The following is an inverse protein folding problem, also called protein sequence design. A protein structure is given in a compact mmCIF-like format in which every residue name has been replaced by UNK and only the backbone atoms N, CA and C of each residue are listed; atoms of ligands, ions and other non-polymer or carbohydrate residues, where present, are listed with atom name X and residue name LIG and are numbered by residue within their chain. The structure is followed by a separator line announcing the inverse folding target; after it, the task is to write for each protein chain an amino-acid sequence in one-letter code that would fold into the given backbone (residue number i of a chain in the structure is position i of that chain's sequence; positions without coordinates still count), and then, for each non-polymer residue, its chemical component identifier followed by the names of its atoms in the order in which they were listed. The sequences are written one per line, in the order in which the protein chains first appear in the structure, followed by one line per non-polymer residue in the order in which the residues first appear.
data_IF_322613338388
#
_entry.id   IF_322613338388
#
_cell.length_a   1.000
_cell.length_b   1.000
_cell.length_c   1.000
_cell.angle_alpha   90.00
_cell.angle_beta   90.00
_cell.angle_gamma   90.00
#
_symmetry.space_group_name_H-M   'P 1'
#
loop_
_entity.id
_entity.type
_entity.pdbx_description
1 polymer ?
#
# COMPACT_ATOMS: atom_id res chain seq x y z
N UNK A 1 26.40 -61.84 40.78
CA UNK A 1 27.32 -63.17 39.48
C UNK A 1 26.70 -63.50 38.29
N UNK A 2 26.98 -63.83 37.14
CA UNK A 2 28.95 -63.34 36.65
C UNK A 2 28.57 -64.10 35.17
N UNK A 3 29.14 -63.37 34.22
CA UNK A 3 29.42 -63.33 33.29
C UNK A 3 28.99 -63.94 31.88
N UNK A 4 29.47 -63.95 30.42
CA UNK A 4 30.28 -63.14 30.39
C UNK A 4 29.82 -62.89 28.66
N UNK A 5 30.42 -61.94 27.77
CA UNK A 5 30.70 -61.75 26.46
C UNK A 5 31.90 -62.55 25.96
N UNK A 6 31.88 -62.81 24.50
CA UNK A 6 32.49 -62.29 23.30
C UNK A 6 32.32 -61.12 22.47
N UNK A 7 32.47 -59.70 22.26
CA UNK A 7 34.20 -59.97 21.63
C UNK A 7 34.39 -59.23 20.18
N UNK A 8 34.34 -58.16 19.45
CA UNK A 8 35.08 -58.18 17.85
C UNK A 8 34.11 -56.82 17.32
N UNK A 9 35.37 -55.66 16.76
CA UNK A 9 36.19 -55.30 16.97
C UNK A 9 36.17 -53.51 16.21
N UNK A 10 37.05 -53.15 16.75
CA UNK A 10 37.50 -51.36 15.99
C UNK A 10 38.55 -51.44 15.42
N UNK A 11 39.66 -50.45 14.75
CA UNK A 11 38.99 -48.96 14.74
C UNK A 11 38.66 -48.59 13.17
N UNK A 12 38.77 -47.32 12.12
CA UNK A 12 39.79 -46.20 12.37
C UNK A 12 38.74 -45.06 11.82
N UNK A 13 39.31 -43.53 12.10
CA UNK A 13 39.45 -42.24 11.00
C UNK A 13 37.44 -41.77 10.75
N UNK A 14 37.96 -40.68 11.23
CA UNK A 14 38.87 -39.17 11.69
C UNK A 14 39.35 -38.16 10.91
N UNK A 15 38.63 -36.89 11.65
CA UNK A 15 39.13 -36.14 11.30
C UNK A 15 38.09 -34.62 11.93
N UNK A 16 38.71 -33.69 12.53
CA UNK A 16 38.31 -32.87 13.74
C UNK A 16 39.25 -31.61 14.16
N UNK A 17 38.55 -30.12 13.52
CA UNK A 17 39.40 -29.04 13.68
C UNK A 17 38.30 -27.73 13.71
N UNK A 18 38.64 -26.52 14.06
CA UNK A 18 37.83 -26.15 14.78
C UNK A 18 37.02 -24.84 14.81
N UNK A 19 36.07 -24.51 15.99
CA UNK A 19 35.38 -22.83 15.83
C UNK A 19 36.08 -22.08 16.77
N UNK A 20 36.42 -21.33 16.65
CA UNK A 20 37.08 -20.28 17.86
C UNK A 20 36.14 -19.42 18.42
N UNK A 21 36.83 -18.93 19.47
CA UNK A 21 36.37 -18.27 20.32
C UNK A 21 36.39 -16.74 20.17
N UNK A 22 35.46 -16.38 20.76
CA UNK A 22 35.29 -14.60 21.49
C UNK A 22 34.60 -14.45 22.26
N UNK A 23 34.11 -14.47 23.54
CA UNK A 23 33.74 -13.53 24.32
C UNK A 23 34.76 -12.31 25.29
N UNK A 24 34.34 -11.62 26.22
CA UNK A 24 32.88 -11.36 27.10
C UNK A 24 32.09 -10.09 26.45
N UNK A 25 30.98 -9.65 27.74
CA UNK A 25 30.95 -9.81 29.04
C UNK A 25 29.49 -10.06 28.84
N UNK A 26 29.16 -10.69 30.03
CA UNK A 26 28.85 -9.83 31.72
C UNK A 26 28.11 -8.59 31.49
N UNK A 27 26.88 -8.41 32.73
CA UNK A 27 26.60 -9.17 33.83
C UNK A 27 25.21 -8.42 34.18
N UNK A 28 24.04 -9.63 35.07
CA UNK A 28 23.16 -9.32 35.75
C UNK A 28 22.36 -7.37 35.29
N UNK A 29 20.83 -7.90 35.89
CA UNK A 29 20.54 -7.97 37.17
C UNK A 29 20.41 -6.73 37.79
N UNK A 30 18.93 -6.00 37.67
CA UNK A 30 18.18 -5.70 38.79
C UNK A 30 16.63 -5.06 38.75
N UNK A 31 15.61 -5.91 39.89
CA UNK A 31 14.38 -5.40 39.78
C UNK A 31 14.07 -4.59 40.98
N UNK A 32 13.71 -3.50 40.73
CA UNK A 32 13.09 -2.78 41.56
C UNK A 32 11.52 -2.16 41.79
N UNK A 33 11.04 -2.36 42.37
CA UNK A 33 9.09 -1.64 42.13
C UNK A 33 9.65 -0.21 43.57
N UNK A 34 9.71 0.57 43.18
CA UNK A 34 8.87 1.77 44.66
C UNK A 34 7.87 2.47 44.13
N UNK A 35 6.79 2.76 44.79
CA UNK A 35 5.39 3.45 45.03
C UNK A 35 6.47 4.77 45.57
N UNK A 36 5.90 6.09 44.93
CA UNK A 36 5.91 7.49 45.43
C UNK A 36 3.93 7.48 45.08
N UNK A 37 3.68 8.82 45.56
CA UNK A 37 2.39 9.37 45.57
C UNK A 37 2.23 11.10 45.37
N UNK A 38 1.29 11.58 44.69
CA UNK A 38 1.07 13.26 44.81
C UNK A 38 2.08 13.83 44.42
N UNK A 39 1.34 14.82 43.98
CA UNK A 39 2.40 16.05 43.34
C UNK A 39 1.74 17.21 42.40
N UNK A 40 0.62 17.70 42.95
CA UNK A 40 0.03 18.31 41.40
C UNK A 40 0.48 19.95 41.43
N UNK A 41 0.99 20.49 40.63
CA UNK A 41 1.41 21.35 40.47
C UNK A 41 0.71 22.28 39.40
N UNK A 42 -0.50 23.25 39.56
CA UNK A 42 -1.12 24.38 38.94
C UNK A 42 0.11 25.61 38.93
N UNK A 43 0.75 25.98 37.80
CA UNK A 43 1.40 26.88 37.49
C UNK A 43 1.14 27.85 36.45
N UNK A 44 0.46 29.11 35.98
CA UNK A 44 0.77 29.94 35.71
C UNK A 44 1.51 30.11 34.78
N UNK A 45 1.94 30.93 33.47
CA UNK A 45 2.97 31.20 33.36
C UNK A 45 2.46 32.41 32.12
N UNK A 46 1.77 33.94 32.57
CA UNK A 46 1.87 34.96 32.08
C UNK A 46 3.38 35.82 31.54
N UNK A 47 3.83 35.74 30.35
CA UNK A 47 4.83 36.24 29.69
C UNK A 47 4.86 37.81 29.78
N UNK A 48 5.89 38.30 30.06
CA UNK A 48 6.26 39.89 30.24
C UNK A 48 6.46 40.57 28.73
N UNK A 49 5.63 41.34 28.42
CA UNK A 49 5.82 42.15 27.38
C UNK A 49 6.77 43.44 27.33
N UNK A 50 7.77 43.87 26.26
CA UNK A 50 8.93 44.42 26.26
C UNK A 50 9.38 45.48 25.26
N UNK A 51 9.17 46.51 25.25
CA UNK A 51 9.16 47.80 24.22
C UNK A 51 10.39 47.68 23.68
N UNK A 52 10.42 48.70 22.54
CA UNK A 52 11.31 48.55 21.84
C UNK A 52 12.12 49.71 22.24
N UNK A 53 13.91 50.09 21.88
CA UNK A 53 14.21 51.43 21.89
C UNK A 53 14.74 51.29 20.30
N UNK A 54 14.66 52.87 19.86
CA UNK A 54 14.45 53.52 17.98
C UNK A 54 15.67 54.19 17.77
N UNK A 55 16.31 53.59 17.20
CA UNK A 55 16.99 54.78 15.85
C UNK A 55 18.18 54.95 15.59
N UNK A 56 19.11 54.21 14.89
CA UNK A 56 20.51 55.15 14.74
C UNK A 56 20.66 54.54 13.20
N UNK A 57 20.75 55.63 12.53
CA UNK A 57 20.84 55.72 11.05
C UNK A 57 22.04 55.57 10.54
N UNK A 58 22.40 53.90 9.50
CA UNK A 58 23.40 53.84 8.77
C UNK A 58 22.83 53.69 7.61
N UNK A 59 23.53 54.53 6.41
CA UNK A 59 23.32 54.33 5.15
C UNK A 59 24.14 53.59 4.51
N UNK A 60 23.85 52.27 4.41
CA UNK A 60 24.43 51.50 3.25
C UNK A 60 23.67 51.96 1.69
N UNK A 61 24.90 51.89 1.10
CA UNK A 61 24.47 51.94 -0.56
C UNK A 61 24.16 50.36 -1.08
N UNK A 62 22.78 51.03 -1.80
CA UNK A 62 22.41 49.93 -2.75
C UNK A 62 23.54 48.93 -3.64
N UNK A 63 23.77 47.82 -2.71
CA UNK A 63 24.61 47.08 -4.30
C UNK A 63 23.97 46.49 -5.18
N UNK A 64 25.11 46.59 -6.16
CA UNK A 64 24.26 46.36 -8.03
C UNK A 64 23.31 44.88 -8.03
N UNK A 65 22.41 45.29 -8.17
CA UNK A 65 21.31 43.90 -8.69
C UNK A 65 21.68 43.66 -9.90
N UNK A 66 22.09 42.47 -9.76
CA UNK A 66 22.37 41.94 -11.19
C UNK A 66 20.92 41.40 -12.17
N UNK A 67 20.79 42.04 -13.10
CA UNK A 67 19.88 41.61 -13.66
C UNK A 67 19.36 40.05 -14.23
N UNK A 68 18.36 39.86 -12.97
CA UNK A 68 18.13 38.31 -13.53
C UNK A 68 17.22 38.56 -14.72
N UNK A 69 17.91 37.41 -16.13
CA UNK A 69 17.28 37.48 -17.20
C UNK A 69 15.89 37.27 -17.29
N UNK A 70 14.90 37.53 -16.84
CA UNK A 70 13.81 37.55 -17.52
C UNK A 70 13.72 37.65 -19.02
N UNK A 71 14.23 37.07 -19.86
CA UNK A 71 13.82 36.94 -21.54
C UNK A 71 12.30 37.09 -21.69
N UNK A 72 12.38 37.80 -22.35
CA UNK A 72 10.91 38.62 -22.62
C UNK A 72 9.85 37.27 -22.88
N UNK A 73 8.83 37.03 -22.44
CA UNK A 73 7.52 36.42 -22.97
C UNK A 73 7.17 36.35 -24.26
N UNK A 74 8.08 35.73 -24.95
CA UNK A 74 7.98 35.63 -26.83
C UNK A 74 6.59 35.10 -26.80
N UNK A 75 5.40 35.57 -27.48
CA UNK A 75 4.33 35.20 -27.75
C UNK A 75 4.39 34.44 -28.88
N UNK A 76 3.61 32.93 -28.40
CA UNK A 76 4.14 31.68 -29.58
C UNK A 76 3.63 32.37 -31.00
N UNK A 77 4.42 32.25 -31.92
CA UNK A 77 4.35 32.75 -33.35
C UNK A 77 2.78 32.05 -33.77
N UNK A 78 2.67 32.73 -35.09
CA UNK A 78 1.02 32.37 -35.84
C UNK A 78 1.39 31.16 -36.45
N UNK A 79 0.57 30.21 -35.32
CA UNK A 79 1.07 28.57 -35.68
C UNK A 79 0.45 28.10 -37.38
N UNK A 80 1.00 28.09 -38.44
CA UNK A 80 0.70 27.39 -39.59
C UNK A 80 0.37 26.47 -39.66
N UNK A 81 0.67 25.64 -39.04
CA UNK A 81 0.51 24.08 -38.54
C UNK A 81 0.48 24.09 -37.19
N UNK A 82 -0.10 22.66 -36.86
CA UNK A 82 0.57 21.88 -35.44
C UNK A 82 1.68 21.24 -35.48
N UNK A 83 2.20 20.49 -36.52
CA UNK A 83 3.63 20.27 -36.54
C UNK A 83 4.76 21.36 -36.28
N UNK A 84 4.42 22.62 -37.06
CA UNK A 84 5.50 23.60 -36.79
C UNK A 84 5.23 24.01 -35.59
N UNK A 85 4.34 24.10 -34.20
CA UNK A 85 3.96 24.21 -33.34
C UNK A 85 4.70 23.74 -32.56
N UNK A 86 4.50 22.26 -32.49
CA UNK A 86 5.00 21.22 -31.49
C UNK A 86 6.65 21.11 -31.70
N UNK A 87 6.98 21.65 -32.56
CA UNK A 87 8.35 21.66 -33.01
C UNK A 87 9.39 23.49 -32.23
N UNK A 88 8.14 24.13 -32.19
CA UNK A 88 8.25 25.35 -31.44
C UNK A 88 8.24 24.94 -29.91
N UNK A 89 7.09 24.32 -29.47
CA UNK A 89 7.31 23.65 -28.29
C UNK A 89 8.43 23.06 -27.74
N UNK A 90 9.25 21.81 -28.60
CA UNK A 90 10.32 21.29 -28.70
C UNK A 90 11.26 22.21 -28.14
N UNK A 91 11.52 23.13 -29.80
CA UNK A 91 12.63 23.72 -29.75
C UNK A 91 12.53 24.90 -28.52
N UNK A 92 11.42 25.33 -27.35
CA UNK A 92 11.57 25.98 -26.05
C UNK A 92 12.13 25.26 -24.83
N UNK A 93 11.58 24.06 -25.17
CA UNK A 93 11.53 23.24 -23.87
C UNK A 93 13.34 22.52 -23.91
N UNK A 94 14.02 22.24 -25.19
CA UNK A 94 15.69 22.22 -25.45
C UNK A 94 16.21 23.24 -24.47
N UNK A 95 15.59 24.68 -24.38
CA UNK A 95 16.29 25.76 -24.24
C UNK A 95 15.98 26.23 -22.71
N UNK A 96 14.84 25.18 -22.03
CA UNK A 96 14.32 24.89 -20.38
C UNK A 96 13.07 26.07 -20.19
N UNK A 97 12.30 26.35 -21.36
CA UNK A 97 11.15 26.76 -21.28
C UNK A 97 10.03 26.07 -20.94
N UNK A 98 10.15 25.26 -20.31
CA UNK A 98 8.82 24.16 -19.84
C UNK A 98 7.82 24.79 -19.80
N UNK A 99 7.44 26.10 -19.59
CA UNK A 99 6.19 26.58 -19.30
C UNK A 99 5.51 26.87 -21.01
N UNK A 100 6.21 26.54 -21.96
CA UNK A 100 5.78 26.56 -23.72
C UNK A 100 5.03 25.78 -23.92
N UNK A 101 4.82 24.71 -23.33
CA UNK A 101 3.48 23.46 -23.45
C UNK A 101 2.46 24.06 -23.01
N UNK A 102 2.54 24.81 -21.88
CA UNK A 102 1.52 25.14 -21.18
C UNK A 102 0.62 26.55 -21.92
N UNK A 103 1.39 27.53 -22.39
CA UNK A 103 1.12 28.50 -22.96
C UNK A 103 0.66 28.14 -24.54
N UNK A 104 1.06 27.18 -24.51
CA UNK A 104 0.76 26.62 -26.35
C UNK A 104 -0.88 26.04 -26.21
N UNK A 105 -1.04 24.69 -24.94
CA UNK A 105 -2.30 24.28 -24.64
C UNK A 105 -3.48 25.42 -24.89
N UNK A 106 -3.10 26.76 -23.79
CA UNK A 106 -3.99 27.40 -23.40
C UNK A 106 -4.15 28.56 -25.42
N UNK A 107 -3.55 28.45 -25.92
CA UNK A 107 -3.70 29.36 -27.33
C UNK A 107 -4.70 28.51 -28.23
N UNK A 108 -5.15 26.60 -27.86
CA UNK A 108 -6.39 26.22 -28.78
C UNK A 108 -5.38 26.36 -30.37
N UNK A 109 -4.80 26.00 -30.49
CA UNK A 109 -3.93 26.44 -32.29
C UNK A 109 -4.06 24.57 -32.94
N UNK A 110 -5.34 24.68 -33.28
CA UNK A 110 -5.78 23.90 -33.81
C UNK A 110 -4.91 22.38 -33.61
N UNK A 111 -4.98 22.20 -32.52
CA UNK A 111 -4.33 20.65 -32.43
C UNK A 111 -5.63 19.59 -32.50
N UNK A 112 -5.38 18.90 -32.97
CA UNK A 112 -6.03 17.52 -32.88
C UNK A 112 -5.66 16.73 -31.46
N UNK A 113 -7.08 15.77 -30.89
CA UNK A 113 -6.96 15.50 -29.90
C UNK A 113 -5.36 14.58 -29.59
N UNK A 114 -5.46 14.27 -30.81
CA UNK A 114 -3.91 12.79 -31.02
C UNK A 114 -3.25 13.50 -30.85
N UNK A 115 -3.25 14.30 -31.12
CA UNK A 115 -1.55 15.45 -31.05
C UNK A 115 -1.40 15.98 -29.49
N UNK A 116 -2.43 16.22 -28.77
CA UNK A 116 -2.20 16.90 -27.58
C UNK A 116 -1.86 15.78 -26.44
N UNK A 117 -2.83 14.21 -26.91
CA UNK A 117 -2.19 13.19 -26.07
C UNK A 117 -1.02 12.70 -26.49
N UNK A 118 -0.45 13.10 -27.79
CA UNK A 118 1.22 12.84 -28.00
C UNK A 118 2.55 13.86 -27.44
N UNK A 119 1.80 15.41 -27.40
CA UNK A 119 2.32 16.42 -26.77
C UNK A 119 2.78 15.82 -24.92
N UNK A 120 1.38 15.95 -24.40
CA UNK A 120 1.30 15.10 -22.89
C UNK A 120 2.15 14.04 -22.63
N UNK A 121 2.29 12.91 -23.62
CA UNK A 121 3.06 12.23 -23.53
C UNK A 121 4.66 12.00 -23.76
N UNK A 122 4.94 12.78 -24.33
CA UNK A 122 6.01 13.99 -24.81
C UNK A 122 6.49 14.29 -23.36
N UNK A 123 6.06 15.25 -22.73
CA UNK A 123 6.23 15.90 -21.38
C UNK A 123 6.23 14.86 -20.11
N UNK A 124 5.54 14.00 -20.26
CA UNK A 124 5.51 12.76 -18.93
C UNK A 124 6.51 12.27 -19.38
N UNK A 125 7.13 11.61 -20.35
CA UNK A 125 8.62 11.50 -20.55
C UNK A 125 9.89 12.30 -19.76
N UNK A 126 9.69 13.04 -20.30
CA UNK A 126 10.10 13.98 -19.62
C UNK A 126 10.09 14.92 -17.72
N UNK A 127 8.88 14.55 -17.12
CA UNK A 127 8.72 14.81 -16.04
C UNK A 127 9.18 15.33 -15.03
N UNK A 128 10.28 14.60 -14.84
CA UNK A 128 11.25 15.14 -13.70
C UNK A 128 11.85 16.72 -13.73
N UNK A 129 11.72 17.12 -14.80
CA UNK A 129 12.19 18.66 -15.96
C UNK A 129 11.12 19.22 -15.01
N UNK A 130 9.17 19.11 -15.57
CA UNK A 130 8.23 19.44 -15.22
C UNK A 130 7.86 20.40 -14.06
N UNK A 131 7.17 21.08 -13.71
CA UNK A 131 6.35 21.35 -12.35
C UNK A 131 4.89 20.64 -12.71
N UNK A 132 4.94 19.62 -12.00
CA UNK A 132 3.77 18.63 -11.90
C UNK A 132 2.48 19.19 -11.77
N UNK A 133 1.97 20.29 -11.47
CA UNK A 133 1.13 21.01 -11.48
C UNK A 133 0.52 21.62 -12.95
N UNK A 134 1.74 21.91 -13.87
CA UNK A 134 1.88 22.13 -15.21
C UNK A 134 1.04 20.89 -15.81
N UNK A 135 1.93 19.83 -15.79
CA UNK A 135 1.40 18.67 -16.33
C UNK A 135 -0.03 18.01 -15.82
N UNK A 136 -0.32 18.06 -14.88
CA UNK A 136 -1.31 17.74 -14.61
C UNK A 136 -2.62 19.23 -14.76
N UNK A 137 -2.60 20.37 -15.24
CA UNK A 137 -3.58 21.47 -15.97
C UNK A 137 -3.25 20.68 -17.04
N UNK A 138 -2.47 20.28 -18.40
CA UNK A 138 -2.22 19.94 -19.45
C UNK A 138 -2.48 18.71 -19.75
N UNK A 139 -2.88 18.05 -18.70
CA UNK A 139 -3.27 16.19 -18.40
C UNK A 139 -5.19 16.14 -18.47
N UNK A 140 -5.67 17.13 -17.70
CA UNK A 140 -6.76 17.26 -17.27
C UNK A 140 -7.75 18.08 -17.95
N UNK A 141 -6.78 18.44 -19.17
CA UNK A 141 -7.20 19.56 -20.30
C UNK A 141 -7.28 18.42 -21.64
N UNK A 142 -6.92 17.24 -21.30
CA UNK A 142 -7.34 16.45 -22.56
C UNK A 142 -8.40 15.88 -22.83
N UNK A 143 -9.18 15.82 -23.72
CA UNK A 143 -10.29 14.62 -23.78
C UNK A 143 -9.97 13.78 -23.83
N UNK A 144 -11.25 13.06 -22.53
CA UNK A 144 -11.49 12.16 -21.72
C UNK A 144 -11.42 10.55 -22.20
N UNK A 145 -10.38 9.58 -21.55
CA UNK A 145 -10.39 8.32 -22.70
C UNK A 145 -8.82 7.33 -21.85
N UNK A 146 -9.40 6.09 -21.97
CA UNK A 146 -7.53 5.27 -21.63
C UNK A 146 -6.32 6.14 -22.10
N UNK A 147 -6.03 6.82 -22.84
CA UNK A 147 -5.08 7.45 -22.79
C UNK A 147 -4.53 8.82 -22.05
N UNK A 148 -5.82 9.48 -21.63
CA UNK A 148 -5.53 10.78 -21.09
C UNK A 148 -5.64 10.05 -19.35
N UNK A 149 -6.04 9.00 -19.20
CA UNK A 149 -6.44 8.42 -18.04
C UNK A 149 -5.08 7.88 -17.39
N UNK A 150 -4.45 7.07 -18.88
CA UNK A 150 -3.15 6.22 -18.14
C UNK A 150 -2.30 7.44 -17.69
N UNK A 151 -2.46 8.88 -18.44
CA UNK A 151 -1.05 9.65 -18.52
C UNK A 151 -1.46 10.64 -16.84
N UNK A 152 -2.31 10.28 -16.54
CA UNK A 152 -3.22 11.14 -15.28
C UNK A 152 -2.28 9.85 -14.08
N UNK A 153 -2.60 8.59 -14.39
CA UNK A 153 -2.31 7.45 -13.08
C UNK A 153 -0.88 7.39 -12.96
N UNK A 154 0.03 7.35 -14.51
CA UNK A 154 1.44 8.33 -14.11
C UNK A 154 1.70 9.43 -13.22
N UNK A 155 0.83 10.79 -13.84
CA UNK A 155 1.16 11.49 -13.21
C UNK A 155 1.17 11.51 -11.89
N UNK A 156 0.35 11.09 -10.97
CA UNK A 156 0.00 10.86 -9.77
C UNK A 156 0.92 9.69 -9.09
N UNK A 157 1.22 8.78 -9.90
CA UNK A 157 2.87 7.78 -9.34
C UNK A 157 3.94 8.10 -9.12
N UNK A 158 4.35 9.36 -10.32
CA UNK A 158 5.60 10.39 -10.72
C UNK A 158 5.88 11.01 -9.72
N UNK A 159 4.42 11.71 -9.26
CA UNK A 159 4.16 13.32 -7.98
C UNK A 159 3.89 12.48 -6.70
N UNK A 160 3.50 11.32 -6.44
CA UNK A 160 3.48 10.60 -4.85
C UNK A 160 4.29 10.19 -4.42
N UNK A 161 5.42 9.64 -5.45
CA UNK A 161 6.77 9.22 -5.16
C UNK A 161 7.85 10.10 -4.59
N UNK A 162 7.61 11.09 -5.49
CA UNK A 162 8.62 12.24 -4.98
C UNK A 162 8.00 13.59 -3.86
N UNK A 163 7.04 13.70 -3.98
CA UNK A 163 6.33 14.42 -2.54
C UNK A 163 4.69 14.04 -3.03
N UNK A 164 5.08 13.09 -1.76
CA UNK A 164 3.44 12.74 -1.36
C UNK A 164 2.69 13.73 -1.08
N UNK A 165 3.00 15.06 -0.42
CA UNK A 165 1.94 15.38 0.62
C UNK A 165 0.85 16.87 -0.65
N UNK A 166 2.36 17.22 -1.85
CA UNK A 166 1.77 18.02 -3.00
C UNK A 166 0.74 17.07 -4.24
N UNK A 167 1.38 16.03 -3.66
CA UNK A 167 0.34 15.09 -5.12
C UNK A 167 -1.19 14.59 -4.09
N UNK A 168 -1.24 14.70 -2.39
CA UNK A 168 -2.42 14.35 -1.99
C UNK A 168 -2.97 15.39 -2.60
N UNK A 169 -3.20 17.04 -2.01
CA UNK A 169 -3.61 18.35 -2.40
C UNK A 169 -4.15 18.18 -3.98
N UNK A 170 -2.88 17.80 -4.95
CA UNK A 170 -3.78 17.48 -5.97
C UNK A 170 -5.02 16.49 -6.15
N UNK A 171 -4.58 15.37 -5.94
CA UNK A 171 -5.68 14.78 -5.44
C UNK A 171 -7.11 15.26 -4.95
N UNK A 172 -6.97 15.68 -4.23
CA UNK A 172 -7.82 16.24 -3.32
C UNK A 172 -8.40 17.51 -4.06
N UNK A 173 -8.18 18.36 -5.21
CA UNK A 173 -8.51 19.26 -6.17
C UNK A 173 -9.36 17.76 -7.38
N UNK A 174 -9.12 16.91 -7.56
CA UNK A 174 -9.81 15.86 -8.83
C UNK A 174 -11.34 16.10 -8.42
N UNK A 175 -12.12 15.79 -9.64
CA UNK A 175 -13.69 15.65 -9.33
C UNK A 175 -13.57 13.79 -9.10
N UNK A 176 -15.16 13.84 -8.40
CA UNK A 176 -15.69 12.46 -7.91
C UNK A 176 -15.15 11.16 -8.86
N UNK A 177 -15.18 11.63 -10.00
CA UNK A 177 -15.22 10.53 -11.76
C UNK A 177 -13.77 10.47 -12.25
N UNK A 178 -12.96 11.31 -11.36
CA UNK A 178 -11.87 11.19 -11.71
C UNK A 178 -10.88 10.19 -10.25
N UNK A 179 -11.55 11.06 -8.90
CA UNK A 179 -10.74 10.78 -7.66
C UNK A 179 -11.33 9.68 -7.40
N UNK A 180 -12.13 8.61 -7.17
CA UNK A 180 -12.64 7.03 -7.42
C UNK A 180 -12.20 6.27 -8.47
N UNK A 181 -11.05 6.48 -9.42
CA UNK A 181 -10.98 5.63 -10.12
C UNK A 181 -9.88 4.89 -9.80
N UNK A 182 -9.24 3.45 -10.13
CA UNK A 182 -8.67 2.74 -9.38
C UNK A 182 -7.35 3.06 -9.47
N UNK A 183 -6.80 3.57 -10.56
CA UNK A 183 -5.87 4.12 -11.01
C UNK A 183 -5.23 5.39 -10.73
N UNK A 184 -6.18 5.79 -10.30
CA UNK A 184 -5.60 7.00 -9.30
C UNK A 184 -5.31 7.04 -7.73
N UNK A 185 -5.87 6.04 -6.77
CA UNK A 185 -6.24 5.45 -5.75
C UNK A 185 -4.80 4.77 -5.62
N UNK A 186 -4.77 3.46 -6.45
CA UNK A 186 -3.91 2.20 -5.94
C UNK A 186 -2.69 3.05 -6.48
N UNK A 187 -2.09 3.69 -7.50
CA UNK A 187 -0.62 4.06 -7.80
C UNK A 187 -0.29 5.27 -7.30
N UNK A 188 -0.93 6.19 -6.54
CA UNK A 188 -0.93 7.02 -5.39
C UNK A 188 -0.59 6.95 -4.11
N UNK A 189 -0.86 5.11 -4.02
CA UNK A 189 -0.78 4.85 -2.36
C UNK A 189 0.44 4.46 -2.11
N UNK A 190 1.30 4.31 -2.80
CA UNK A 190 2.84 4.55 -2.02
C UNK A 190 3.55 5.82 -1.72
N UNK A 191 2.91 6.75 -2.12
CA UNK A 191 3.28 8.46 -1.38
C UNK A 191 2.10 8.47 -0.02
N UNK A 192 0.84 7.87 -0.50
CA UNK A 192 -0.29 7.91 0.94
C UNK A 192 0.48 7.19 2.00
N UNK A 193 0.72 6.30 1.76
CA UNK A 193 1.40 5.26 2.52
C UNK A 193 2.60 5.80 3.92
N UNK A 194 3.37 7.04 3.18
CA UNK A 194 4.18 7.77 4.27
C UNK A 194 3.56 8.79 5.19
N UNK A 195 2.65 9.14 4.36
CA UNK A 195 1.89 10.26 5.22
C UNK A 195 1.19 9.84 6.63
N UNK A 196 0.53 10.57 7.62
CA UNK A 196 0.30 10.81 8.43
C UNK A 196 -1.35 9.77 7.65
N UNK A 197 -1.50 8.75 8.76
CA UNK A 197 -2.76 8.26 8.75
C UNK A 197 -3.94 8.62 8.94
N UNK A 198 -4.30 10.17 9.29
CA UNK A 198 -5.10 11.00 9.51
C UNK A 198 -5.32 11.90 8.24
N UNK A 199 -4.34 12.18 7.85
CA UNK A 199 -4.68 12.95 5.96
C UNK A 199 -4.81 11.72 5.31
N UNK A 200 -4.34 10.61 5.23
CA UNK A 200 -5.20 9.56 4.21
C UNK A 200 -6.69 9.29 4.69
N UNK A 201 -7.18 9.31 5.84
CA UNK A 201 -8.25 9.17 6.55
C UNK A 201 -9.16 10.48 5.59
N UNK A 202 -8.78 11.68 6.18
CA UNK A 202 -9.23 12.55 5.61
C UNK A 202 -9.46 12.77 4.50
N UNK A 203 -8.84 12.35 3.35
CA UNK A 203 -8.92 11.78 1.51
C UNK A 203 -10.20 10.60 1.58
N UNK A 204 -9.93 9.27 2.30
CA UNK A 204 -10.57 8.36 2.18
C UNK A 204 -12.46 8.44 2.83
N UNK A 205 -12.53 9.85 3.28
CA UNK A 205 -13.78 10.09 3.99
C UNK A 205 -14.39 10.94 2.92
N UNK A 206 -13.77 10.97 1.77
CA UNK A 206 -14.14 11.55 0.73
C UNK A 206 -14.45 11.06 -0.61
N UNK A 207 -14.34 9.37 -0.34
CA UNK A 207 -14.26 8.41 -1.77
C UNK A 207 -15.68 7.40 -1.27
N UNK A 208 -16.45 7.06 -2.60
CA UNK A 208 -17.07 6.37 -2.19
C UNK A 208 -16.93 4.83 -1.95
N UNK A 209 -17.27 3.85 -2.01
CA UNK A 209 -17.38 2.74 -1.72
C UNK A 209 -16.45 1.73 -1.80
N UNK A 210 -15.82 1.97 -3.82
CA UNK A 210 -15.19 1.49 -4.50
C UNK A 210 -13.81 2.10 -4.21
N UNK A 211 -13.71 3.75 -4.37
CA UNK A 211 -12.69 4.54 -4.14
C UNK A 211 -12.11 3.66 -2.78
N UNK A 212 -12.68 4.00 -1.37
CA UNK A 212 -11.99 3.41 -0.26
C UNK A 212 -11.89 1.92 -0.69
N UNK A 213 -11.87 0.84 -1.10
CA UNK A 213 -11.32 -0.42 -1.87
C UNK A 213 -10.27 -0.10 -2.31
N UNK A 214 -10.40 0.29 -3.75
CA UNK A 214 -8.77 0.67 -4.47
C UNK A 214 -7.85 1.40 -3.57
N UNK A 215 -8.21 2.34 -2.73
CA UNK A 215 -7.07 3.21 -1.68
C UNK A 215 -6.52 1.65 -1.25
N UNK A 216 -7.49 1.26 -0.31
CA UNK A 216 -7.09 -0.02 0.58
C UNK A 216 -5.74 -1.13 0.05
N UNK A 217 -6.23 -1.50 -1.13
CA UNK A 217 -5.66 -2.21 -2.47
C UNK A 217 -4.77 -1.12 -2.32
N UNK A 218 -4.19 -0.60 -2.85
CA UNK A 218 -2.91 0.13 -3.36
C UNK A 218 -2.03 0.35 -2.12
N UNK A 219 -2.70 0.51 -0.70
CA UNK A 219 -1.98 0.62 0.54
C UNK A 219 -1.05 -0.62 0.77
N UNK A 220 -1.68 -1.69 0.92
CA UNK A 220 -1.60 -3.36 0.44
C UNK A 220 -0.85 -3.78 -0.42
N UNK A 221 -0.36 -3.57 -1.20
CA UNK A 221 0.76 -3.58 -2.41
C UNK A 221 1.69 -2.78 -2.08
N UNK A 222 1.99 -1.64 -1.26
CA UNK A 222 3.11 -1.40 -1.05
C UNK A 222 3.54 -1.26 0.53
N UNK A 223 2.60 -2.20 1.42
CA UNK A 223 2.71 -2.54 2.62
C UNK A 223 4.56 -2.80 3.30
N UNK A 224 5.31 -3.57 2.35
CA UNK A 224 6.59 -4.10 2.94
C UNK A 224 7.61 -2.86 2.24
N UNK A 225 7.10 -1.95 1.51
CA UNK A 225 8.21 -1.01 1.31
C UNK A 225 8.45 -0.07 2.13
N UNK A 226 9.53 0.48 2.93
CA UNK A 226 10.06 1.36 3.71
C UNK A 226 9.96 1.04 5.09
N UNK A 227 8.90 -0.43 5.41
CA UNK A 227 8.54 -0.77 6.32
C UNK A 227 7.05 0.17 7.03
N UNK A 228 6.50 0.61 5.86
CA UNK A 228 5.41 1.45 6.04
C UNK A 228 4.34 0.84 6.40
N UNK A 229 4.00 -0.66 6.41
CA UNK A 229 3.35 -1.36 7.02
C UNK A 229 2.31 -1.13 8.41
N UNK A 230 2.89 -0.27 9.34
CA UNK A 230 2.85 0.14 10.72
C UNK A 230 1.24 0.66 10.40
N UNK A 231 1.69 1.89 9.61
CA UNK A 231 0.64 3.47 9.38
C UNK A 231 -0.56 2.60 8.20
N UNK A 232 0.53 1.73 7.06
CA UNK A 232 -0.77 1.29 6.36
C UNK A 232 -2.23 0.67 7.36
N UNK A 233 -1.63 -0.44 8.07
CA UNK A 233 -2.39 -1.26 9.42
C UNK A 233 -3.14 -0.12 10.15
N UNK A 234 -2.50 1.22 10.83
CA UNK A 234 -3.64 1.83 11.46
C UNK A 234 -4.30 2.48 10.52
N UNK A 235 -4.42 2.80 8.93
CA UNK A 235 -5.47 3.41 8.14
C UNK A 235 -6.58 2.26 7.89
N UNK A 236 -6.12 0.97 7.43
CA UNK A 236 -7.06 -0.24 6.91
C UNK A 236 -8.51 -0.35 8.51
N UNK A 237 -7.28 -0.85 9.63
CA UNK A 237 -8.74 -0.73 10.65
C UNK A 237 -9.37 0.75 10.97
N UNK A 238 -9.15 2.16 10.77
CA UNK A 238 -9.79 3.08 10.50
C UNK A 238 -11.16 3.29 9.15
N UNK A 239 -10.71 2.40 7.90
CA UNK A 239 -10.91 2.98 6.98
C UNK A 239 -12.47 1.88 6.32
N UNK A 240 -13.34 2.63 7.46
CA UNK A 240 -14.69 1.94 7.77
C UNK A 240 -15.83 2.14 6.70
N UNK A 241 -16.56 1.52 6.27
CA UNK A 241 -17.82 1.63 5.61
C UNK A 241 -18.24 0.09 4.73
N UNK A 242 -19.35 0.18 4.12
CA UNK A 242 -19.61 -0.86 3.43
C UNK A 242 -18.20 -1.23 2.29
N UNK A 243 -18.03 -2.44 2.09
CA UNK A 243 -17.48 -2.26 0.56
C UNK A 243 -18.33 -2.89 -0.12
N UNK A 244 -17.94 -3.00 -1.99
CA UNK A 244 -18.80 -3.68 -2.84
C UNK A 244 -18.68 -4.79 -3.09
N UNK A 245 -19.53 -5.80 -3.36
CA UNK A 245 -19.80 -7.17 -2.96
C UNK A 245 -19.15 -7.88 -4.09
N UNK A 246 -18.30 -7.33 -4.80
CA UNK A 246 -17.09 -7.56 -5.87
C UNK A 246 -15.85 -7.10 -5.49
N UNK A 247 -15.58 -6.22 -4.68
CA UNK A 247 -14.23 -6.08 -4.19
C UNK A 247 -13.71 -6.87 -2.73
N UNK A 248 -12.75 -6.69 -3.01
CA UNK A 248 -12.16 -6.90 -1.39
C UNK A 248 -11.73 -5.61 -0.21
N UNK A 249 -12.59 -6.19 0.82
CA UNK A 249 -12.78 -5.09 2.32
C UNK A 249 -11.20 -4.94 2.92
N UNK A 250 -11.23 -3.90 3.45
CA UNK A 250 -10.18 -3.49 3.87
C UNK A 250 -9.78 -4.28 5.03
N UNK A 251 -11.08 -4.51 6.32
CA UNK A 251 -11.04 -5.78 7.05
C UNK A 251 -9.88 -7.24 6.45
N UNK A 252 -10.42 -7.36 5.17
CA UNK A 252 -9.91 -9.03 4.26
C UNK A 252 -8.54 -8.67 4.27
N UNK A 253 -7.85 -7.40 3.66
CA UNK A 253 -6.65 -6.92 3.39
C UNK A 253 -6.14 -7.49 4.61
N UNK A 254 -6.38 -5.94 5.83
CA UNK A 254 -5.75 -6.36 7.21
C UNK A 254 -5.67 -7.71 7.74
N UNK A 255 -6.81 -8.38 7.72
CA UNK A 255 -6.48 -10.08 8.19
C UNK A 255 -5.11 -10.76 7.49
N UNK A 256 -5.63 -10.68 5.83
CA UNK A 256 -4.23 -11.13 5.59
C UNK A 256 -2.98 -10.71 5.70
N UNK A 257 -2.53 -9.43 5.73
CA UNK A 257 -1.55 -9.08 5.86
C UNK A 257 -0.99 -9.36 7.66
N UNK A 258 -1.87 -9.03 8.46
CA UNK A 258 -1.39 -8.92 9.78
C UNK A 258 -1.13 -10.59 9.82
N UNK A 259 -1.69 -11.79 9.12
CA UNK A 259 -1.17 -13.13 9.34
C UNK A 259 0.02 -12.88 8.92
N UNK A 260 0.14 -12.74 7.61
CA UNK A 260 1.91 -12.91 7.63
C UNK A 260 3.29 -11.97 8.34
N UNK A 261 2.57 -10.95 8.88
CA UNK A 261 3.98 -10.45 9.47
C UNK A 261 3.72 -9.63 11.05
N UNK A 262 2.16 -10.21 11.71
CA UNK A 262 1.51 -9.76 12.88
C UNK A 262 0.35 -10.96 14.17
N UNK A 263 0.95 -12.07 13.36
CA UNK A 263 -0.15 -13.05 13.76
C UNK A 263 -0.90 -12.69 15.10
N UNK A 264 0.30 -12.40 16.36
CA UNK A 264 -0.31 -11.96 17.78
C UNK A 264 -1.54 -10.83 17.48
N UNK A 265 -1.12 -9.63 16.83
CA UNK A 265 -1.75 -8.46 16.53
C UNK A 265 -2.90 -9.03 16.05
N UNK A 266 -3.22 -10.01 14.90
CA UNK A 266 -4.36 -10.06 14.64
C UNK A 266 -5.18 -10.96 15.21
N UNK A 267 -4.68 -11.74 15.84
CA UNK A 267 -5.78 -12.84 16.84
C UNK A 267 -6.42 -12.00 18.09
N UNK A 268 -5.37 -10.87 18.65
CA UNK A 268 -5.49 -9.50 19.60
C UNK A 268 -6.94 -8.88 19.17
N UNK A 269 -6.62 -8.40 17.77
CA UNK A 269 -7.91 -7.42 17.10
C UNK A 269 -9.09 -9.04 16.85
N UNK A 270 -8.88 -9.81 16.69
CA UNK A 270 -10.24 -10.88 16.55
C UNK A 270 -11.03 -10.95 17.44
N UNK A 271 -10.42 -11.01 18.47
CA UNK A 271 -10.75 -10.89 20.00
C UNK A 271 -11.55 -9.76 20.81
N UNK A 272 -11.11 -8.53 19.96
CA UNK A 272 -11.84 -7.10 20.50
C UNK A 272 -12.35 -6.87 19.35
N UNK A 273 -12.91 -6.99 18.58
CA UNK A 273 -13.66 -6.80 17.15
C UNK A 273 -15.26 -7.03 17.69
N UNK A 274 -16.09 -6.26 17.85
CA UNK A 274 -17.72 -6.61 18.11
C UNK A 274 -18.66 -6.59 16.65
N UNK A 275 -18.28 -6.55 15.81
CA UNK A 275 -18.92 -6.63 14.69
C UNK A 275 -18.52 -7.77 13.86
N UNK A 276 -19.66 -8.59 13.67
CA UNK A 276 -19.15 -10.28 13.18
C UNK A 276 -19.18 -10.29 11.48
N UNK A 277 -19.63 -8.95 11.06
CA UNK A 277 -19.24 -8.98 9.46
C UNK A 277 -17.81 -8.75 9.08
N UNK A 278 -17.10 -7.52 10.61
CA UNK A 278 -15.93 -7.41 10.44
C UNK A 278 -14.83 -8.50 10.72
N UNK A 279 -15.26 -9.17 11.94
CA UNK A 279 -14.35 -10.34 12.24
C UNK A 279 -14.43 -11.45 11.40
N UNK A 280 -15.46 -11.64 11.04
CA UNK A 280 -15.79 -12.77 9.64
C UNK A 280 -14.83 -12.25 8.30
N UNK A 281 -14.45 -10.98 7.99
CA UNK A 281 -13.94 -10.47 7.01
C UNK A 281 -12.63 -10.74 7.52
N UNK A 282 -12.11 -10.72 8.82
CA UNK A 282 -10.79 -10.23 8.93
C UNK A 282 -10.19 -12.12 9.03
N UNK A 283 -11.50 -12.89 9.46
CA UNK A 283 -11.00 -14.34 9.33
C UNK A 283 -11.01 -15.15 8.35
N UNK A 284 -11.68 -14.37 7.28
CA UNK A 284 -11.25 -14.37 5.39
C UNK A 284 -9.90 -14.68 5.43
N UNK A 285 -9.28 -13.01 5.50
CA UNK A 285 -8.01 -12.52 5.03
C UNK A 285 -7.17 -13.98 5.90
N UNK A 286 -7.16 -14.22 7.60
CA UNK A 286 -6.15 -14.69 8.07
C UNK A 286 -6.35 -16.45 7.76
N UNK A 287 -7.81 -16.57 6.67
CA UNK A 287 -7.95 -18.65 6.32
C UNK A 287 -7.06 -18.22 5.49
N UNK A 288 -7.07 -17.30 4.50
CA UNK A 288 -6.61 -17.35 2.99
C UNK A 288 -5.11 -17.28 3.27
N UNK A 289 -4.21 -16.26 3.66
CA UNK A 289 -2.93 -16.62 4.33
C UNK A 289 -2.11 -17.40 4.90
N UNK A 290 -2.79 -17.95 5.92
CA UNK A 290 -2.41 -19.42 6.68
C UNK A 290 -2.90 -20.60 5.92
N UNK A 291 -3.55 -20.57 5.07
CA UNK A 291 -4.44 -21.88 4.44
C UNK A 291 -3.43 -22.28 3.24
N UNK A 292 -2.38 -21.26 2.73
CA UNK A 292 -1.16 -20.95 1.64
C UNK A 292 -0.21 -21.88 1.98
N UNK A 293 -0.46 -22.11 3.42
CA UNK A 293 1.28 -22.74 3.89
C UNK A 293 0.90 -24.12 4.93
N UNK A 294 -0.25 -24.00 5.27
CA UNK A 294 -1.07 -25.13 6.50
C UNK A 294 -2.57 -25.08 6.34
N UNK A 295 -2.72 -25.77 5.03
CA UNK A 295 -4.41 -25.84 4.50
C UNK A 295 -5.50 -26.23 5.60
N UNK A 296 -4.76 -27.52 6.86
CA UNK A 296 -5.40 -27.66 8.07
C UNK A 296 -6.18 -26.34 8.67
N UNK A 297 -4.72 -25.57 8.92
CA UNK A 297 -5.18 -24.45 10.19
C UNK A 297 -6.32 -23.22 9.34
N UNK A 298 -5.70 -22.86 7.42
CA UNK A 298 -6.58 -22.29 7.25
C UNK A 298 -8.16 -22.67 7.38
N UNK A 299 -8.76 -24.17 7.34
CA UNK A 299 -9.72 -24.31 6.92
C UNK A 299 -10.54 -24.38 8.59
N UNK A 300 -9.63 -24.63 9.82
CA UNK A 300 -9.88 -24.23 11.43
C UNK A 300 -10.21 -22.55 11.12
N UNK A 301 -9.58 -21.66 10.69
CA UNK A 301 -9.95 -20.17 10.57
C UNK A 301 -11.32 -19.90 10.06
N UNK A 302 -11.30 -20.68 8.95
CA UNK A 302 -12.90 -20.49 8.17
C UNK A 302 -13.75 -21.23 9.19
N UNK A 303 -13.34 -22.04 9.82
CA UNK A 303 -14.55 -22.79 11.05
C UNK A 303 -14.92 -21.53 12.00
N UNK A 304 -14.43 -20.70 12.32
CA UNK A 304 -14.40 -19.74 13.01
C UNK A 304 -15.33 -18.58 12.48
N UNK A 305 -15.71 -18.09 10.66
CA UNK A 305 -16.49 -17.35 10.71
C UNK A 305 -18.17 -17.71 11.51
N UNK A 306 -18.53 -16.41 11.85
CA UNK A 306 -20.25 -16.99 11.89
C UNK A 306 -20.69 -16.94 10.83
N UNK A 307 -21.06 -16.46 10.14
CA UNK A 307 -22.58 -16.41 8.74
C UNK A 307 -21.73 -18.08 8.23
N UNK A 308 -22.59 -18.70 8.19
CA UNK A 308 -22.78 -19.83 7.68
C UNK A 308 -22.70 -20.57 6.15
N UNK A 309 -23.20 -19.73 5.45
CA UNK A 309 -22.81 -19.79 4.09
C UNK A 309 -21.64 -18.94 3.40
N UNK A 310 -21.30 -17.93 4.28
CA UNK A 310 -19.94 -17.25 4.24
C UNK A 310 -18.96 -18.37 4.64
N UNK A 311 -18.66 -19.27 5.43
CA UNK A 311 -18.58 -20.27 6.01
C UNK A 311 -18.23 -21.56 5.42
N UNK A 312 -18.94 -22.00 4.96
CA UNK A 312 -19.68 -23.05 3.75
C UNK A 312 -19.00 -22.96 2.75
N UNK A 313 -18.83 -21.59 2.17
CA UNK A 313 -18.59 -21.21 0.67
C UNK A 313 -16.83 -21.13 0.79
N UNK A 314 -16.60 -20.73 2.13
CA UNK A 314 -14.56 -20.89 2.44
C UNK A 314 -14.36 -21.95 2.37
N UNK A 315 -14.79 -22.87 3.92
CA UNK A 315 -14.63 -24.02 3.57
C UNK A 315 -14.20 -25.44 2.40
N UNK A 316 -15.21 -24.98 1.64
CA UNK A 316 -15.48 -25.96 0.49
C UNK A 316 -14.09 -25.30 -0.64
N UNK A 317 -13.88 -23.60 -0.45
CA UNK A 317 -12.68 -23.10 -1.77
C UNK A 317 -11.52 -23.56 -1.27
N UNK A 318 -11.16 -23.44 -0.12
CA UNK A 318 -10.06 -23.39 0.42
C UNK A 318 -9.63 -25.36 0.67
N UNK A 319 -10.55 -25.97 0.46
CA UNK A 319 -10.96 -27.84 0.50
C UNK A 319 -10.09 -28.14 -1.25
N UNK A 320 -10.86 -27.27 -1.81
CA UNK A 320 -10.61 -27.46 -3.55
C UNK A 320 -9.58 -26.96 -3.83
N UNK A 321 -9.04 -25.72 -3.57
CA UNK A 321 -7.15 -25.60 -3.45
C UNK A 321 -6.66 -26.26 -3.19
N UNK A 322 -6.85 -26.75 -2.56
CA UNK A 322 -5.74 -28.01 -1.39
C UNK A 322 -5.97 -28.97 -2.01
N UNK A 323 -6.69 -30.07 -2.67
CA UNK A 323 -7.13 -30.45 -3.68
C UNK A 323 -6.51 -30.71 -4.88
N UNK A 324 -6.07 -29.16 -5.26
CA UNK A 324 -5.42 -28.87 -6.75
C UNK A 324 -3.99 -29.00 -6.23
N UNK A 325 -3.59 -27.92 -5.05
CA UNK A 325 -2.04 -28.20 -4.88
C UNK A 325 -1.21 -29.33 -4.17
N UNK A 326 -2.23 -30.19 -3.08
CA UNK A 326 -1.82 -31.18 -2.63
C UNK A 326 -2.76 -32.39 -2.60
N UNK A 327 -3.18 -32.92 -3.50
CA UNK A 327 -4.66 -33.65 -3.67
C UNK A 327 -4.19 -35.24 -2.80
N UNK A 328 -2.84 -35.45 -2.62
CA UNK A 328 -2.57 -36.77 -1.27
C UNK A 328 -3.47 -36.37 0.14
N UNK A 329 -2.37 -35.15 0.47
CA UNK A 329 -3.04 -34.48 1.74
C UNK A 329 -4.36 -34.29 1.84
N UNK A 330 -4.49 -33.86 0.86
CA UNK A 330 -6.60 -33.29 1.02
C UNK A 330 -7.20 -34.44 0.99
N UNK A 331 -7.33 -35.47 0.03
CA UNK A 331 -7.63 -36.61 0.27
C UNK A 331 -7.89 -37.24 1.00
N UNK A 332 -6.37 -37.63 2.16
CA UNK A 332 -6.55 -38.08 3.61
C UNK A 332 -6.73 -36.91 4.28
N UNK A 333 -6.92 -36.16 4.70
CA UNK A 333 -7.79 -35.10 5.07
C UNK A 333 -9.08 -35.36 5.07
N UNK A 334 -10.02 -35.57 4.10
CA UNK A 334 -11.13 -35.55 4.16
C UNK A 334 -11.86 -37.01 4.64
N UNK A 335 -10.77 -37.85 4.75
CA UNK A 335 -11.21 -38.78 4.99
C UNK A 335 -11.16 -38.69 6.80
N UNK A 336 -10.57 -38.25 7.28
CA UNK A 336 -10.09 -37.92 8.98
C UNK A 336 -11.89 -37.89 9.81
N UNK A 337 -11.19 -37.43 10.63
CA UNK A 337 -12.20 -37.28 12.03
C UNK A 337 -12.22 -35.45 11.65
N UNK A 338 -11.40 -35.07 11.87
CA UNK A 338 -11.39 -33.44 11.32
C UNK A 338 -11.92 -32.79 10.15
N UNK A 339 -11.96 -33.10 9.15
CA UNK A 339 -12.74 -33.10 7.73
C UNK A 339 -14.29 -33.33 8.58
N UNK A 340 -14.70 -34.23 9.10
CA UNK A 340 -16.06 -34.68 9.68
C UNK A 340 -16.90 -33.80 10.37
N UNK A 341 -16.13 -32.33 11.16
CA UNK A 341 -16.13 -31.79 11.84
C UNK A 341 -16.83 -30.01 11.02
N UNK A 342 -15.64 -30.28 10.06
CA UNK A 342 -15.89 -29.27 9.39
C UNK A 342 -16.80 -28.91 8.20
N UNK A 343 -16.96 -30.22 7.73
CA UNK A 343 -17.29 -30.18 6.32
C UNK A 343 -18.10 -31.61 6.32
N UNK A 344 -19.64 -31.74 6.08
CA UNK A 344 -20.83 -32.64 6.11
C UNK A 344 -20.19 -34.10 5.14
N UNK A 345 -20.90 -34.90 5.44
CA UNK A 345 -21.42 -36.18 5.04
C UNK A 345 -21.14 -36.43 3.27
N UNK A 346 -22.23 -35.79 3.30
CA UNK A 346 -22.69 -35.44 1.42
C UNK A 346 -21.57 -34.63 0.58
N UNK A 347 -20.98 -33.28 1.20
CA UNK A 347 -19.97 -32.47 0.54
C UNK A 347 -18.64 -33.47 0.29
N UNK A 348 -18.25 -33.90 1.36
CA UNK A 348 -17.30 -34.60 1.33
C UNK A 348 -17.12 -36.28 0.40
N UNK A 349 -18.41 -36.72 0.34
CA UNK A 349 -18.71 -37.59 -0.59
C UNK A 349 -18.72 -37.28 -2.00
N UNK A 350 -19.12 -36.37 -2.18
CA UNK A 350 -18.97 -35.53 -3.64
C UNK A 350 -17.62 -34.80 -3.48
N UNK A 351 -17.13 -34.23 -3.19
CA UNK A 351 -15.63 -34.04 -3.39
C UNK A 351 -14.76 -35.39 -3.50
N UNK A 352 -14.44 -36.10 -2.57
CA UNK A 352 -14.20 -37.59 -2.51
C UNK A 352 -14.46 -38.26 -3.94
N UNK A 353 -15.53 -38.29 -4.32
CA UNK A 353 -16.32 -38.54 -5.98
C UNK A 353 -15.29 -38.05 -6.86
N UNK A 354 -15.64 -37.19 -6.90
CA UNK A 354 -15.41 -36.01 -7.87
C UNK A 354 -13.53 -36.03 -8.80
N UNK A 355 -12.61 -36.14 -6.84
CA UNK A 355 -11.25 -36.21 -7.12
C UNK A 355 -10.82 -37.91 -7.11
N UNK A 356 -11.55 -39.07 -7.03
CA UNK A 356 -11.29 -40.12 -7.40
C UNK A 356 -11.36 -40.60 -8.70
N UNK A 357 -12.07 -40.29 -9.59
CA UNK A 357 -12.40 -40.56 -11.19
C UNK A 357 -10.96 -40.05 -11.60
N UNK A 358 -9.76 -40.41 -12.26
CA UNK A 358 -9.98 -42.31 -12.32
C UNK A 358 -8.68 -42.86 -11.68
N UNK A 359 -9.26 -43.68 -10.50
CA UNK A 359 -8.07 -44.69 -10.04
C UNK A 359 -8.28 -45.80 -9.99
N UNK A 360 -9.22 -46.39 -10.15
CA UNK A 360 -9.13 -47.94 -10.47
C UNK A 360 -9.92 -48.18 -11.87
N UNK A 361 -9.03 -48.90 -12.95
CA UNK A 361 -9.60 -49.56 -14.16
C UNK A 361 -8.69 -50.49 -14.37
#
# INVERSE_FOLDING_TARGET
MALACPLFAKPLGGSFVPVGEMLPYCRLLTTTSLCFALGAFAGWWCGPSATAPGVANATAGPAPILPGTTSPAAKPPPFTSAAASMEWVRARMQKGDTTAAERFFHHDAGLTDEQRIGLARELMQNARRMDPHVLARIILGLPRGQAADTLLWRLVSDWSTNDAEAALLFIETLPPDRLNTVGVLTNSAFGLSRLPAERVLALAARLDDHGRSYLAEGLVGFADQAGSWRNTAAILAKLNGPSPPDAISAEWMLGMRLAEIAPQSLESQLTTETDPAKRDKLLQGYAHETGRNDPPRGLEMDARIQDPKVREKHIKYHTEHWLESDRTAALAWLRSPAAAQLMDREQRAKLLRTYHLEAVR
#
